data_IF_526267498339
#
_entry.id   IF_526267498339
#
_cell.length_a   1.000
_cell.length_b   1.000
_cell.length_c   1.000
_cell.angle_alpha   90.00
_cell.angle_beta   90.00
_cell.angle_gamma   90.00
#
_symmetry.space_group_name_H-M   'P 1'
#
loop_
_entity.id
_entity.type
_entity.pdbx_description
1 polymer ?
#
# COMPACT_ATOMS: atom_id res chain seq x y z
N UNK A 1 17.71 13.95 -4.84
CA UNK A 1 16.72 13.71 -4.65
C UNK A 1 15.99 12.26 -4.02
N UNK A 2 15.06 13.06 -3.06
CA UNK A 2 14.32 12.33 -1.46
C UNK A 2 13.25 11.76 -2.03
N UNK A 3 12.50 10.91 -2.63
CA UNK A 3 11.15 10.40 -2.92
C UNK A 3 10.36 9.62 -1.50
N UNK A 4 9.33 10.19 -1.30
CA UNK A 4 8.30 9.62 -0.66
C UNK A 4 7.28 8.73 -0.96
N UNK A 5 7.31 6.82 -0.96
CA UNK A 5 6.84 5.96 -1.60
C UNK A 5 5.57 5.83 -0.54
N UNK A 6 4.60 6.12 -1.72
CA UNK A 6 2.98 5.51 -0.81
C UNK A 6 2.62 4.60 -1.24
N UNK A 7 1.87 3.57 -0.51
CA UNK A 7 1.17 2.87 -0.91
C UNK A 7 -0.64 2.76 -0.33
N UNK A 8 -1.33 2.56 -1.35
CA UNK A 8 -3.09 2.54 -0.46
C UNK A 8 -3.83 1.09 -1.61
N UNK A 9 -4.23 0.89 -0.24
CA UNK A 9 -5.51 -0.20 -0.92
C UNK A 9 -6.87 0.54 -0.99
N UNK A 10 -7.92 -0.14 -2.15
CA UNK A 10 -9.02 0.25 -1.61
C UNK A 10 -9.80 -0.91 -0.71
N UNK A 11 -10.01 -1.22 -0.24
CA UNK A 11 -10.32 -1.48 1.00
C UNK A 11 -11.39 -2.43 0.98
N UNK A 12 -12.38 -1.94 0.48
CA UNK A 12 -13.79 -2.81 0.05
C UNK A 12 -13.79 -3.64 -1.00
N UNK A 13 -12.47 -3.48 -1.67
CA UNK A 13 -12.37 -4.52 -3.19
C UNK A 13 -11.39 -5.67 -2.57
N UNK A 14 -10.57 -4.97 -1.56
CA UNK A 14 -9.50 -6.05 -1.20
C UNK A 14 -10.57 -7.41 -0.58
N UNK A 15 -9.53 -8.62 -1.26
CA UNK A 15 -10.15 -9.88 -0.86
C UNK A 15 -9.56 -10.70 -0.02
N UNK A 16 -8.05 -9.85 0.83
CA UNK A 16 -7.19 -11.06 1.71
C UNK A 16 -6.86 -11.94 1.37
N UNK A 17 -6.51 -12.00 -0.04
CA UNK A 17 -5.53 -13.54 -0.52
C UNK A 17 -4.37 -13.74 -0.55
N UNK A 18 -3.56 -12.49 0.36
CA UNK A 18 -2.65 -12.51 0.56
C UNK A 18 -1.20 -12.47 -0.60
N UNK A 19 -1.50 -12.50 -1.75
CA UNK A 19 -0.59 -12.41 -2.70
C UNK A 19 0.38 -11.08 -3.06
N UNK A 20 0.05 -10.42 -2.07
CA UNK A 20 0.60 -9.00 -2.07
C UNK A 20 1.26 -8.90 -0.99
N UNK A 21 1.10 -10.00 0.38
CA UNK A 21 2.14 -10.33 1.51
C UNK A 21 3.27 -10.91 0.85
N UNK A 22 2.38 -12.37 0.18
CA UNK A 22 3.69 -12.86 -0.09
C UNK A 22 5.39 -12.57 -0.93
N UNK A 23 4.69 -11.77 -2.03
CA UNK A 23 5.18 -10.82 -3.12
C UNK A 23 6.41 -9.73 -2.23
N UNK A 24 5.88 -9.01 -1.48
CA UNK A 24 6.46 -7.71 -0.79
C UNK A 24 7.86 -8.49 -0.47
N UNK A 25 9.12 -7.96 -1.01
CA UNK A 25 10.64 -8.01 -0.75
C UNK A 25 10.66 -7.74 0.42
N UNK A 26 10.60 -6.48 1.26
CA UNK A 26 10.64 -6.03 2.45
C UNK A 26 9.83 -6.78 3.55
N UNK A 27 8.63 -7.39 3.45
CA UNK A 27 7.54 -7.89 3.97
C UNK A 27 7.10 -6.75 5.03
N UNK A 28 6.50 -5.79 4.65
CA UNK A 28 5.93 -4.62 4.89
C UNK A 28 4.14 -5.08 4.96
N UNK A 29 3.42 -5.38 4.22
CA UNK A 29 2.37 -6.18 4.32
C UNK A 29 1.72 -7.76 5.06
N UNK A 30 0.36 -6.92 5.95
CA UNK A 30 0.00 -7.98 6.56
C UNK A 30 -1.72 -7.77 6.30
N UNK A 31 -2.45 -8.73 6.88
CA UNK A 31 -3.73 -8.76 7.11
C UNK A 31 -4.40 -8.42 8.21
N UNK A 32 -5.02 -7.29 8.01
CA UNK A 32 -5.77 -6.76 9.35
C UNK A 32 -6.61 -7.54 9.86
N UNK A 33 -6.75 -7.34 11.25
CA UNK A 33 -7.51 -7.69 12.29
C UNK A 33 -9.23 -7.42 11.92
N UNK A 34 -9.34 -6.67 11.35
CA UNK A 34 -10.54 -6.01 11.19
C UNK A 34 -11.45 -6.77 9.78
N UNK A 35 -12.58 -6.86 9.67
CA UNK A 35 -12.68 -6.97 7.96
C UNK A 35 -13.57 -6.09 7.66
N UNK A 36 -13.45 -5.92 6.60
CA UNK A 36 -14.51 -5.05 5.54
C UNK A 36 -15.03 -5.67 5.58
N UNK A 37 -16.50 -4.48 4.53
CA UNK A 37 -18.25 -4.91 4.69
C UNK A 37 -18.56 -6.32 4.22
N UNK A 38 -17.47 -6.80 3.61
CA UNK A 38 -17.89 -8.31 2.45
C UNK A 38 -17.43 -9.25 3.55
N UNK A 39 -16.80 -9.49 4.40
CA UNK A 39 -16.73 -10.20 5.60
C UNK A 39 -14.51 -10.47 5.12
N UNK A 40 -13.82 -9.66 4.59
CA UNK A 40 -12.42 -10.63 4.47
C UNK A 40 -11.46 -9.49 5.06
N UNK A 41 -10.70 -9.77 5.82
CA UNK A 41 -9.18 -9.49 6.82
C UNK A 41 -8.83 -8.86 5.30
N UNK A 42 -8.77 -7.47 5.50
CA UNK A 42 -7.80 -6.63 3.95
C UNK A 42 -6.34 -6.54 4.11
N UNK A 43 -5.59 -6.22 3.09
CA UNK A 43 -4.39 -6.13 3.52
C UNK A 43 -4.24 -5.01 3.71
N UNK A 44 -2.86 -4.59 4.32
CA UNK A 44 -2.42 -3.22 4.68
C UNK A 44 -1.38 -3.15 5.20
N UNK A 45 -0.59 -1.96 5.01
CA UNK A 45 0.59 -2.04 5.47
C UNK A 45 1.02 -1.34 6.66
N UNK A 46 1.84 -2.28 7.13
CA UNK A 46 2.86 -1.95 8.42
C UNK A 46 3.27 -1.42 8.94
N UNK A 47 4.68 -1.06 8.03
CA UNK A 47 5.91 -0.14 7.83
C UNK A 47 5.63 0.48 6.68
N UNK A 48 5.70 1.72 6.71
CA UNK A 48 5.61 2.42 4.93
C UNK A 48 6.95 2.94 4.98
N UNK A 49 7.96 2.80 5.82
CA UNK A 49 9.23 3.73 5.94
C UNK A 49 10.07 2.68 5.64
N UNK A 50 9.99 1.20 5.43
CA UNK A 50 10.69 0.57 4.66
C UNK A 50 10.14 -0.05 3.58
N UNK A 51 9.26 1.00 2.77
CA UNK A 51 8.92 0.64 1.35
C UNK A 51 9.91 1.01 0.40
N UNK A 52 10.16 0.20 -0.63
CA UNK A 52 11.19 0.43 -1.67
C UNK A 52 10.66 0.94 -3.06
N UNK A 53 9.27 1.15 -3.18
CA UNK A 53 8.58 1.48 -4.16
C UNK A 53 8.19 0.33 -5.48
N UNK A 54 8.84 -0.76 -5.19
CA UNK A 54 9.68 -1.49 -6.12
C UNK A 54 7.78 -2.21 -6.94
N UNK A 55 6.77 -1.78 -6.44
CA UNK A 55 5.53 -1.76 -7.17
C UNK A 55 5.06 -3.42 -7.08
N UNK A 56 5.68 -4.63 -6.99
CA UNK A 56 5.48 -6.07 -6.86
C UNK A 56 4.30 -6.47 -5.97
N UNK A 57 3.46 -5.72 -5.39
CA UNK A 57 2.43 -5.56 -4.67
C UNK A 57 1.19 -5.51 -5.95
N UNK A 58 1.59 -4.69 -6.03
CA UNK A 58 0.33 -3.98 -7.30
C UNK A 58 0.13 -4.47 -8.32
N UNK A 59 1.68 -5.56 -9.05
CA UNK A 59 1.63 -6.09 -10.26
C UNK A 59 0.79 -7.48 -9.71
N UNK A 60 1.24 -7.78 -8.77
CA UNK A 60 0.51 -9.04 -8.66
C UNK A 60 -0.85 -9.46 -7.70
N UNK A 61 -1.25 -8.06 -7.58
CA UNK A 61 -3.24 -7.93 -6.99
C UNK A 61 -3.66 -8.05 -8.25
N UNK A 62 -4.58 -9.21 -8.30
CA UNK A 62 -5.65 -9.92 -9.13
C UNK A 62 -7.01 -8.82 -9.27
N UNK A 63 -7.54 -8.47 -8.53
CA UNK A 63 -8.54 -7.36 -8.63
C UNK A 63 -7.54 -5.82 -8.25
N UNK A 64 -6.14 -5.52 -8.61
CA UNK A 64 -6.01 -4.46 -8.81
C UNK A 64 -6.35 -3.44 -7.88
N UNK A 65 -6.37 -3.60 -6.60
CA UNK A 65 -6.67 -2.78 -5.55
C UNK A 65 -5.97 -1.95 -4.56
N UNK A 66 -4.25 -2.01 -5.76
CA UNK A 66 -3.43 -1.28 -4.79
C UNK A 66 -3.12 -0.28 -5.52
N UNK A 67 -2.48 0.47 -4.95
CA UNK A 67 -2.18 2.18 -5.48
C UNK A 67 -0.79 2.35 -5.09
N UNK A 68 0.20 2.71 -6.21
CA UNK A 68 1.46 2.91 -5.51
C UNK A 68 2.05 4.48 -6.45
N UNK A 69 2.30 5.48 -5.32
CA UNK A 69 3.05 6.77 -5.22
C UNK A 69 4.07 7.19 -5.14
N UNK A 70 5.05 7.56 -5.99
CA UNK A 70 6.21 8.42 -5.86
C UNK A 70 5.74 9.38 -5.45
N UNK A 71 6.47 10.51 -4.53
CA UNK A 71 6.34 11.95 -4.56
C UNK A 71 7.22 12.67 -4.36
N UNK A 72 7.16 13.21 -5.13
CA UNK A 72 8.90 14.55 -4.62
C UNK A 72 8.59 15.19 -3.00
N UNK A 73 9.43 15.11 -2.41
CA UNK A 73 9.22 16.01 -0.91
C UNK A 73 9.08 17.04 -0.85
N UNK A 74 9.55 18.08 -2.25
CA UNK A 74 9.64 19.79 -2.61
C UNK A 74 8.05 19.92 -2.37
N UNK A 75 7.28 19.31 -2.96
CA UNK A 75 5.81 19.83 -2.96
C UNK A 75 5.06 19.62 -1.74
N UNK A 76 5.65 18.92 -0.35
CA UNK A 76 4.54 18.92 0.33
C UNK A 76 4.62 20.58 1.41
N UNK A 77 5.85 21.18 0.77
CA UNK A 77 6.04 22.42 1.98
C UNK A 77 5.12 23.52 1.09
N UNK A 78 4.29 23.08 -0.18
CA UNK A 78 3.53 24.36 -0.43
C UNK A 78 1.92 23.70 -0.29
N UNK A 79 1.54 22.76 0.62
CA UNK A 79 0.11 22.38 0.71
C UNK A 79 -0.08 23.16 2.52
N UNK A 80 0.84 22.59 3.72
CA UNK A 80 1.10 22.87 5.08
C UNK A 80 0.73 24.00 4.92
N UNK A 81 1.57 25.23 4.39
CA UNK A 81 1.30 26.63 4.34
C UNK A 81 -0.09 27.61 4.00
N UNK A 82 -1.18 26.61 4.02
CA UNK A 82 -2.74 27.20 3.81
C UNK A 82 -3.68 26.85 5.03
#
# INVERSE_FOLDING_TARGET
MEHQNIVTFETERCKGCELCVSVCPVKIISLSRSINSRGYHVAHIEDMESCIGCASCAYMCPDSVITIERRDRDEQSAYEGK
#
